data_IF_246754851776
#
_entry.id   IF_246754851776
#
_cell.length_a   1.000
_cell.length_b   1.000
_cell.length_c   1.000
_cell.angle_alpha   90.00
_cell.angle_beta   90.00
_cell.angle_gamma   90.00
#
_symmetry.space_group_name_H-M   'P 1'
#
loop_
_entity.id
_entity.type
_entity.pdbx_description
1 polymer ?
#
# COMPACT_ATOMS: atom_id res chain seq x y z
N UNK A 1 -22.96 28.66 -6.91
CA UNK A 1 -22.75 27.10 -6.10
C UNK A 1 -21.69 26.70 -7.14
N UNK A 2 -20.35 26.57 -6.76
CA UNK A 2 -19.70 25.46 -7.66
C UNK A 2 -19.80 24.11 -7.26
N UNK A 3 -20.27 23.07 -8.17
CA UNK A 3 -20.49 22.11 -8.40
C UNK A 3 -18.89 21.44 -8.14
N UNK A 4 -18.66 20.89 -7.17
CA UNK A 4 -17.05 20.00 -7.37
C UNK A 4 -17.56 19.12 -7.91
N UNK A 5 -16.75 18.80 -9.29
CA UNK A 5 -17.00 17.77 -9.70
C UNK A 5 -15.50 16.61 -9.15
N UNK A 6 -16.28 15.55 -8.48
CA UNK A 6 -15.81 14.29 -8.29
C UNK A 6 -14.82 13.50 -9.18
N UNK A 7 -13.96 13.24 -8.88
CA UNK A 7 -13.31 12.52 -9.73
C UNK A 7 -13.46 11.05 -9.99
N UNK A 8 -13.98 10.23 -10.31
CA UNK A 8 -14.07 8.98 -10.12
C UNK A 8 -12.99 8.01 -10.73
N UNK A 9 -12.41 7.29 -9.53
CA UNK A 9 -11.06 6.61 -10.04
C UNK A 9 -11.43 5.31 -10.50
N UNK A 10 -12.14 5.49 -11.83
CA UNK A 10 -12.91 4.02 -12.35
C UNK A 10 -11.92 3.46 -13.60
N UNK A 11 -11.28 2.30 -13.27
CA UNK A 11 -10.65 1.79 -14.49
C UNK A 11 -11.51 1.61 -16.13
N UNK A 12 -10.48 1.91 -16.93
CA UNK A 12 -10.95 1.50 -18.67
C UNK A 12 -10.89 0.09 -18.23
N UNK A 13 -11.98 -0.01 -19.71
CA UNK A 13 -11.84 -1.69 -20.03
C UNK A 13 -10.42 -2.16 -20.73
N UNK A 14 -9.91 -0.85 -21.08
CA UNK A 14 -8.14 -1.20 -21.84
C UNK A 14 -7.09 -1.77 -20.28
N UNK A 15 -7.80 -1.33 -19.25
CA UNK A 15 -6.90 -1.85 -17.98
C UNK A 15 -7.20 -2.92 -17.57
N UNK A 16 -8.38 -3.65 -18.07
CA UNK A 16 -8.51 -4.83 -17.77
C UNK A 16 -8.08 -5.92 -18.91
N UNK A 17 -7.34 -6.86 -17.84
CA UNK A 17 -6.64 -7.68 -18.70
C UNK A 17 -7.30 -9.12 -19.06
N UNK A 18 -7.42 -9.35 -20.55
CA UNK A 18 -8.41 -10.23 -20.85
C UNK A 18 -8.40 -11.77 -20.64
N UNK A 19 -7.32 -11.66 -19.49
CA UNK A 19 -6.92 -13.05 -19.34
C UNK A 19 -7.17 -13.05 -17.84
N UNK A 20 -7.88 -14.70 -17.82
CA UNK A 20 -8.22 -15.22 -16.55
C UNK A 20 -7.19 -15.12 -15.48
N UNK A 21 -7.10 -14.34 -14.25
CA UNK A 21 -5.93 -14.70 -12.78
C UNK A 21 -6.61 -14.90 -12.13
N UNK A 22 -6.44 -15.90 -11.11
CA UNK A 22 -6.82 -16.16 -9.55
C UNK A 22 -6.77 -14.43 -9.32
N UNK A 23 -7.59 -14.19 -8.29
CA UNK A 23 -6.96 -13.07 -7.71
C UNK A 23 -5.91 -12.93 -6.57
N UNK A 24 -5.26 -14.59 -5.87
CA UNK A 24 -4.39 -14.42 -5.31
C UNK A 24 -3.07 -13.48 -6.01
N UNK A 25 -3.00 -14.02 -7.77
CA UNK A 25 -1.90 -13.55 -8.61
C UNK A 25 -2.13 -12.31 -8.38
N UNK A 26 -3.16 -11.50 -8.91
CA UNK A 26 -3.82 -9.96 -9.36
C UNK A 26 -2.89 -8.83 -8.20
N UNK A 27 -3.38 -9.67 -6.99
CA UNK A 27 -2.55 -9.33 -5.56
C UNK A 27 -1.67 -9.33 -5.04
N UNK A 28 -0.81 -10.79 -6.04
CA UNK A 28 0.57 -10.51 -6.18
C UNK A 28 1.25 -9.66 -7.15
N UNK A 29 1.02 -9.25 -8.19
CA UNK A 29 1.31 -8.70 -9.05
C UNK A 29 1.07 -7.08 -9.01
N UNK A 30 0.46 -6.88 -8.20
CA UNK A 30 0.23 -5.65 -7.85
C UNK A 30 1.09 -4.86 -6.38
N UNK A 31 1.00 -5.93 -5.74
CA UNK A 31 1.27 -5.75 -4.10
C UNK A 31 2.95 -6.35 -4.05
N UNK A 32 3.22 -7.38 -4.49
CA UNK A 32 4.28 -7.98 -4.50
C UNK A 32 4.14 -9.64 -3.86
N UNK A 33 2.85 -9.64 -3.27
CA UNK A 33 2.15 -11.16 -2.45
C UNK A 33 1.73 -10.54 -1.14
N UNK A 34 2.46 -9.26 -0.77
CA UNK A 34 2.34 -9.24 0.82
C UNK A 34 1.12 -8.42 0.92
N UNK A 35 0.64 -7.96 -0.38
CA UNK A 35 -0.88 -6.63 0.23
C UNK A 35 -0.14 -5.64 0.60
N UNK A 36 0.23 -5.88 1.42
CA UNK A 36 1.31 -4.29 1.92
C UNK A 36 2.99 -4.34 2.41
N UNK A 37 3.34 -3.22 2.15
CA UNK A 37 4.84 -3.09 2.46
C UNK A 37 5.06 -3.10 3.81
N UNK A 38 5.88 -3.96 3.95
CA UNK A 38 6.37 -4.04 5.71
C UNK A 38 7.90 -3.40 5.72
N UNK A 39 7.74 -2.89 6.67
CA UNK A 39 9.13 -2.45 7.01
C UNK A 39 9.88 -3.14 7.49
N UNK A 40 11.43 -3.37 7.84
CA UNK A 40 12.40 -4.09 8.52
C UNK A 40 12.89 -4.20 9.89
N UNK A 41 12.04 -3.00 10.28
CA UNK A 41 12.28 -2.32 11.74
C UNK A 41 11.47 -3.00 13.04
N UNK A 42 12.57 -2.62 13.89
CA UNK A 42 11.85 -3.66 14.92
C UNK A 42 11.08 -3.32 16.34
N UNK A 43 11.51 -1.83 15.87
CA UNK A 43 11.03 -0.82 16.63
C UNK A 43 11.10 0.73 15.97
N UNK A 44 10.07 2.17 16.16
CA UNK A 44 10.50 3.14 15.75
C UNK A 44 11.16 3.49 14.30
N UNK A 45 10.00 3.69 13.72
CA UNK A 45 9.63 4.33 12.35
C UNK A 45 9.66 5.74 12.39
N UNK A 46 10.43 6.13 12.68
CA UNK A 46 10.28 8.09 12.51
C UNK A 46 12.15 8.51 11.61
N UNK A 47 12.99 7.67 11.71
CA UNK A 47 13.84 7.33 10.85
C UNK A 47 13.78 7.13 9.60
N UNK A 48 14.83 7.88 9.09
CA UNK A 48 15.44 7.54 7.29
C UNK A 48 16.00 6.12 7.32
N UNK A 49 16.17 5.47 8.43
CA UNK A 49 16.40 4.20 8.21
C UNK A 49 14.90 2.80 7.88
N UNK A 50 14.04 3.20 8.10
CA UNK A 50 12.61 2.85 7.95
C UNK A 50 12.62 2.78 6.11
N UNK A 51 12.69 2.06 5.78
CA UNK A 51 12.26 1.97 4.17
C UNK A 51 10.71 2.66 4.30
N UNK A 52 9.64 2.68 5.04
CA UNK A 52 8.38 3.31 4.71
C UNK A 52 8.89 4.81 4.68
N UNK A 53 9.07 5.07 6.08
CA UNK A 53 9.65 6.93 6.09
C UNK A 53 10.36 7.28 4.94
N UNK A 54 11.51 6.77 4.70
CA UNK A 54 11.76 7.21 3.69
C UNK A 54 11.60 7.39 2.28
N UNK A 55 10.15 6.16 2.12
CA UNK A 55 9.39 6.47 0.37
C UNK A 55 8.20 7.24 1.02
N UNK A 56 8.06 7.81 2.01
CA UNK A 56 7.30 9.21 2.50
C UNK A 56 6.14 8.52 2.52
N UNK A 57 6.36 7.10 2.79
CA UNK A 57 4.72 6.21 3.22
C UNK A 57 4.55 5.95 4.81
N UNK A 58 3.06 5.68 5.32
CA UNK A 58 2.93 5.41 6.42
C UNK A 58 3.30 3.72 6.68
N UNK A 59 2.89 3.34 8.11
CA UNK A 59 3.73 1.98 8.17
C UNK A 59 2.10 1.27 8.34
N UNK A 60 1.78 0.07 7.60
CA UNK A 60 0.85 -0.64 8.31
C UNK A 60 1.13 -0.71 9.95
N UNK A 61 -0.34 -0.98 10.50
CA UNK A 61 -0.31 -1.51 11.71
C UNK A 61 0.36 -2.73 11.99
N UNK A 62 0.31 -3.40 11.34
CA UNK A 62 0.97 -4.54 11.95
C UNK A 62 2.35 -4.80 11.08
N UNK A 63 2.94 -3.06 10.81
CA UNK A 63 4.89 -3.21 10.88
C UNK A 63 5.43 -3.69 12.37
N UNK A 64 5.37 -3.56 13.20
CA UNK A 64 5.88 -4.13 14.79
C UNK A 64 4.63 -5.19 15.40
N UNK A 65 5.34 -6.70 15.41
CA UNK A 65 4.16 -7.50 16.46
C UNK A 65 4.70 -6.22 17.59
N UNK A 66 3.61 -6.21 18.34
CA UNK A 66 3.12 -6.09 19.85
C UNK A 66 3.90 -5.22 20.53
N UNK A 67 4.17 -4.12 19.38
CA UNK A 67 4.86 -2.67 20.00
C UNK A 67 4.26 -1.34 18.94
N UNK A 68 4.79 -0.35 19.52
CA UNK A 68 4.57 0.97 18.88
C UNK A 68 4.55 1.22 17.54
N UNK A 69 4.34 1.35 16.55
CA UNK A 69 5.25 2.15 15.24
C UNK A 69 4.60 3.62 15.03
N UNK A 70 5.60 4.87 15.29
CA UNK A 70 5.43 6.15 15.18
C UNK A 70 5.68 6.69 14.05
N UNK A 71 5.22 5.96 13.06
CA UNK A 71 4.77 6.54 11.47
C UNK A 71 3.59 5.39 10.93
N UNK A 72 2.63 5.54 11.23
CA UNK A 72 1.39 5.21 11.13
C UNK A 72 0.13 6.45 10.30
#
# INVERSE_FOLDING_TARGET
ADLQVISENILSIDEVPDTEIPLRTAVTKATGGQGYVKCMCLSGCSSGRCSCSRKRVLCNSRCHPGKSCNNI
#
